data_IF_132337675377
#
_entry.id   IF_132337675377
#
_cell.length_a   1.000
_cell.length_b   1.000
_cell.length_c   1.000
_cell.angle_alpha   90.00
_cell.angle_beta   90.00
_cell.angle_gamma   90.00
#
_symmetry.space_group_name_H-M   'P 1'
#
loop_
_entity.id
_entity.type
_entity.pdbx_description
1 polymer ?
#
# COMPACT_ATOMS: atom_id res chain seq x y z
N UNK A 1 -2.58 11.00 -28.18
CA UNK A 1 -2.02 10.15 -27.08
C UNK A 1 -2.50 9.00 -26.73
N UNK A 2 -3.02 8.12 -27.42
CA UNK A 2 -3.98 7.09 -27.98
C UNK A 2 -3.64 5.69 -27.16
N UNK A 3 -3.43 5.26 -26.22
CA UNK A 3 -3.03 3.21 -26.32
C UNK A 3 -3.85 2.58 -27.51
N UNK A 4 -3.31 2.10 -28.01
CA UNK A 4 -3.81 1.44 -29.55
C UNK A 4 -3.69 0.06 -28.72
N UNK A 5 -5.19 -0.27 -28.84
CA UNK A 5 -5.79 -1.72 -28.05
C UNK A 5 -5.71 -2.60 -29.56
N UNK A 6 -5.18 -3.48 -29.67
CA UNK A 6 -5.02 -4.87 -30.73
C UNK A 6 -6.25 -6.00 -30.14
N UNK A 7 -7.35 -5.64 -31.15
CA UNK A 7 -8.14 -6.72 -30.47
C UNK A 7 -7.95 -7.78 -30.75
N UNK A 8 -7.60 -8.83 -29.96
CA UNK A 8 -7.47 -10.13 -29.74
C UNK A 8 -8.55 -11.02 -30.42
N UNK A 9 -8.58 -11.86 -31.78
CA UNK A 9 -9.92 -12.86 -32.44
C UNK A 9 -10.56 -13.53 -31.62
N UNK A 10 -10.75 -13.32 -30.76
CA UNK A 10 -11.15 -14.93 -29.65
C UNK A 10 -11.21 -14.42 -27.96
N UNK A 11 -11.82 -14.59 -27.33
CA UNK A 11 -11.80 -14.93 -25.61
C UNK A 11 -10.45 -15.50 -25.11
N UNK A 12 -9.45 -14.81 -25.18
CA UNK A 12 -8.30 -15.13 -24.66
C UNK A 12 -7.50 -14.09 -23.91
N UNK A 13 -6.35 -13.84 -23.41
CA UNK A 13 -4.99 -12.63 -23.52
C UNK A 13 -4.94 -11.75 -24.57
N UNK A 14 -5.13 -10.13 -24.41
CA UNK A 14 -4.88 -9.42 -24.66
C UNK A 14 -4.10 -8.47 -24.66
N UNK A 15 -2.64 -8.24 -25.42
CA UNK A 15 -1.45 -7.75 -24.81
C UNK A 15 -2.37 -6.03 -25.54
N UNK A 16 -1.86 -4.70 -24.53
CA UNK A 16 -1.60 -3.56 -25.01
C UNK A 16 -0.18 -2.87 -24.85
N UNK A 17 0.03 -2.32 -26.06
CA UNK A 17 1.20 -1.72 -26.39
C UNK A 17 1.00 -0.17 -25.88
N UNK A 18 1.90 0.39 -24.40
CA UNK A 18 1.64 1.86 -24.49
C UNK A 18 3.53 1.99 -24.55
N UNK A 19 3.75 3.32 -25.13
CA UNK A 19 4.97 4.44 -25.34
C UNK A 19 5.95 2.37 -25.76
N UNK A 20 5.68 1.78 -26.52
CA UNK A 20 6.44 0.16 -27.30
C UNK A 20 6.77 -0.86 -26.35
N UNK A 21 6.01 -0.52 -25.29
CA UNK A 21 6.51 -1.68 -24.28
C UNK A 21 4.87 -2.57 -24.40
N UNK A 22 5.42 -3.53 -24.22
CA UNK A 22 3.80 -4.82 -24.85
C UNK A 22 4.24 -5.14 -23.45
N UNK A 23 2.54 -4.96 -22.18
CA UNK A 23 1.77 -5.63 -21.16
C UNK A 23 1.17 -6.51 -21.66
N UNK A 24 1.14 -7.43 -21.37
CA UNK A 24 0.53 -8.64 -21.08
C UNK A 24 -0.20 -8.94 -19.98
N UNK A 25 -1.56 -8.91 -19.94
CA UNK A 25 -2.86 -8.64 -19.05
C UNK A 25 -3.28 -9.85 -18.40
N UNK A 26 -2.60 -10.62 -17.57
CA UNK A 26 -3.24 -12.07 -16.96
C UNK A 26 -4.53 -12.29 -16.48
N UNK A 27 -5.25 -10.84 -16.71
CA UNK A 27 -6.52 -11.08 -16.18
C UNK A 27 -7.18 -11.83 -17.72
N UNK A 28 -8.51 -12.50 -17.18
CA UNK A 28 -9.64 -13.50 -18.30
C UNK A 28 -10.50 -12.60 -18.35
N UNK A 29 -10.97 -11.21 -17.73
CA UNK A 29 -11.62 -10.15 -18.30
C UNK A 29 -11.73 -9.49 -19.09
N UNK A 30 -11.97 -9.17 -20.29
CA UNK A 30 -12.31 -8.28 -21.53
C UNK A 30 -12.02 -6.59 -20.61
N UNK A 31 -11.76 -5.27 -20.81
CA UNK A 31 -11.87 -4.42 -20.32
C UNK A 31 -13.64 -3.74 -20.52
N UNK A 32 -14.07 -4.71 -22.15
CA UNK A 32 -15.81 -4.49 -22.27
C UNK A 32 -16.89 -5.45 -21.21
N UNK A 33 -16.03 -6.39 -20.43
CA UNK A 33 -16.75 -6.99 -20.02
C UNK A 33 -16.94 -7.21 -18.62
N UNK A 34 -16.30 -5.95 -17.93
CA UNK A 34 -16.18 -5.75 -16.89
C UNK A 34 -17.39 -5.13 -16.23
N UNK A 35 -18.11 -5.27 -16.15
CA UNK A 35 -19.61 -5.21 -15.07
C UNK A 35 -19.36 -4.80 -13.78
N UNK A 36 -20.77 -4.21 -13.27
CA UNK A 36 -20.21 -3.58 -12.00
C UNK A 36 -20.16 -4.60 -10.81
N UNK A 37 -20.77 -6.14 -10.95
CA UNK A 37 -20.37 -7.09 -10.08
C UNK A 37 -18.56 -7.17 -10.37
N UNK A 38 -18.09 -6.71 -11.23
CA UNK A 38 -16.18 -6.79 -10.42
C UNK A 38 -16.08 -5.84 -10.20
N UNK A 39 -16.46 -4.60 -10.42
CA UNK A 39 -15.78 -3.34 -10.02
C UNK A 39 -16.20 -3.47 -8.52
N UNK A 40 -17.66 -3.96 -8.40
CA UNK A 40 -17.77 -4.20 -6.61
C UNK A 40 -16.93 -5.24 -6.16
N UNK A 41 -16.64 -5.95 -6.63
CA UNK A 41 -15.46 -7.38 -5.86
C UNK A 41 -14.49 -6.91 -6.08
N UNK A 42 -13.86 -5.90 -7.23
CA UNK A 42 -12.03 -4.99 -6.50
C UNK A 42 -12.37 -4.40 -5.80
N UNK A 43 -13.18 -3.28 -5.31
CA UNK A 43 -13.65 -2.15 -4.05
C UNK A 43 -13.41 -2.84 -3.10
N UNK A 44 -14.54 -3.71 -2.88
CA UNK A 44 -14.40 -4.64 -1.90
C UNK A 44 -12.66 -5.27 -1.21
N UNK A 45 -12.07 -6.34 -2.10
CA UNK A 45 -11.04 -6.51 -2.39
C UNK A 45 -10.10 -5.31 -1.62
N UNK A 46 -10.09 -4.63 -2.59
CA UNK A 46 -9.12 -3.32 -1.75
C UNK A 46 -9.13 -2.69 -0.80
N UNK A 47 -10.49 -2.49 -0.44
CA UNK A 47 -11.09 -2.37 1.20
C UNK A 47 -11.33 -3.17 2.28
N UNK A 48 -11.27 -3.85 1.41
CA UNK A 48 -10.98 -5.68 3.29
C UNK A 48 -9.80 -5.69 2.98
N UNK A 49 -8.36 -5.82 2.00
CA UNK A 49 -7.19 -6.19 2.70
C UNK A 49 -6.54 -4.73 2.96
N UNK A 50 -6.68 -3.69 2.69
CA UNK A 50 -6.15 -2.40 3.18
C UNK A 50 -6.89 -2.28 4.57
N UNK A 51 -7.79 -1.89 5.04
CA UNK A 51 -8.55 -1.64 6.17
C UNK A 51 -8.03 -2.31 7.05
N UNK A 52 -8.26 -3.91 7.36
CA UNK A 52 -8.26 -4.22 7.86
C UNK A 52 -6.53 -4.20 8.55
N UNK A 53 -5.85 -4.75 8.01
CA UNK A 53 -4.02 -4.73 7.97
C UNK A 53 -3.21 -3.16 8.45
N UNK A 54 -4.48 -2.03 7.68
CA UNK A 54 -3.57 -0.47 8.27
C UNK A 54 -3.79 -0.23 10.00
N UNK A 55 -5.17 -0.96 10.27
CA UNK A 55 -6.28 -0.44 11.57
C UNK A 55 -5.10 -1.64 12.93
N UNK A 56 -4.96 -2.39 12.33
CA UNK A 56 -3.81 -3.63 13.15
C UNK A 56 -2.81 -2.70 13.43
N UNK A 57 -1.76 -2.42 12.33
CA UNK A 57 -0.18 -1.85 11.79
C UNK A 57 -0.93 -0.63 13.10
N UNK A 58 -1.37 0.04 12.94
CA UNK A 58 -2.04 1.71 13.82
C UNK A 58 -1.89 1.53 15.06
N UNK A 59 -2.84 -0.02 15.62
CA UNK A 59 -2.86 -0.19 16.61
C UNK A 59 -1.54 -1.01 17.59
N UNK A 60 -0.73 -1.50 17.44
CA UNK A 60 0.52 -2.07 17.21
C UNK A 60 1.71 -0.62 17.21
N UNK A 61 1.57 0.13 16.49
CA UNK A 61 2.03 1.69 16.41
C UNK A 61 1.89 2.38 18.00
N UNK A 62 0.95 2.46 18.28
CA UNK A 62 0.34 3.15 19.52
C UNK A 62 0.82 2.49 20.85
N UNK A 63 0.08 1.00 20.84
CA UNK A 63 0.86 -0.31 21.96
C UNK A 63 2.45 0.04 21.86
N UNK A 64 2.97 0.02 21.26
CA UNK A 64 5.07 0.35 21.45
C UNK A 64 4.86 1.25 21.75
N UNK A 65 4.20 2.94 21.21
CA UNK A 65 4.59 3.67 22.01
C UNK A 65 4.44 4.24 23.30
N UNK A 66 3.53 3.33 23.75
CA UNK A 66 2.72 3.28 25.33
C UNK A 66 3.80 2.61 25.81
N UNK A 67 4.28 1.58 25.39
CA UNK A 67 4.91 0.57 25.91
C UNK A 67 6.43 0.74 26.05
N UNK A 68 6.65 2.06 25.13
CA UNK A 68 8.18 1.97 24.80
C UNK A 68 8.32 3.70 25.00
N UNK A 69 8.01 3.94 26.03
CA UNK A 69 8.25 5.72 26.10
C UNK A 69 9.46 6.15 25.53
N UNK A 70 10.76 5.55 25.97
CA UNK A 70 12.15 6.71 25.39
C UNK A 70 12.44 6.01 24.15
N UNK A 71 11.30 5.48 22.96
CA UNK A 71 11.54 5.39 21.88
C UNK A 71 10.55 6.90 21.49
N UNK A 72 8.86 6.72 21.60
CA UNK A 72 8.72 7.82 21.47
C UNK A 72 8.86 8.88 21.71
N UNK A 73 9.52 9.69 22.97
CA UNK A 73 10.19 10.45 23.21
C UNK A 73 11.42 10.56 21.76
N UNK A 74 12.01 9.80 21.24
CA UNK A 74 13.10 9.71 20.64
C UNK A 74 12.92 10.06 19.51
N UNK A 75 11.29 9.84 18.77
CA UNK A 75 10.52 9.94 17.43
C UNK A 75 10.38 11.24 17.83
N UNK A 76 9.26 11.67 18.55
CA UNK A 76 8.93 13.21 18.68
C UNK A 76 10.47 14.31 18.52
N UNK A 77 11.23 13.61 19.43
CA UNK A 77 12.56 14.76 18.99
C UNK A 77 12.50 14.71 17.58
N UNK A 78 12.90 13.82 16.86
CA UNK A 78 12.93 13.90 15.28
C UNK A 78 11.95 14.67 14.95
N UNK A 79 10.57 14.30 14.74
CA UNK A 79 9.60 14.66 14.19
C UNK A 79 9.87 16.34 14.75
N UNK A 80 10.20 16.85 15.58
CA UNK A 80 10.12 18.30 15.75
C UNK A 80 11.24 18.81 15.19
N UNK A 81 12.47 17.86 15.22
CA UNK A 81 13.40 18.74 14.68
C UNK A 81 13.73 18.92 13.02
N UNK A 82 12.66 17.72 12.26
CA UNK A 82 12.46 17.83 11.09
C UNK A 82 11.19 18.66 10.57
N UNK A 83 10.33 18.09 10.97
CA UNK A 83 8.88 19.03 10.10
C UNK A 83 8.41 20.36 11.46
N UNK A 84 9.07 19.99 12.58
CA UNK A 84 8.62 20.92 13.65
C UNK A 84 7.26 21.82 13.69
N UNK A 85 6.65 22.36 14.81
CA UNK A 85 5.29 22.61 15.24
C UNK A 85 4.35 23.32 14.34
N UNK A 86 4.46 23.36 13.05
CA UNK A 86 3.68 24.62 12.48
C UNK A 86 3.08 24.04 11.00
N UNK A 87 3.82 22.80 10.89
CA UNK A 87 3.47 21.70 9.18
C UNK A 87 3.14 20.48 9.27
N UNK A 88 2.38 20.15 8.67
CA UNK A 88 1.81 18.61 8.41
C UNK A 88 3.10 17.88 7.76
N UNK A 89 3.30 16.83 8.46
CA UNK A 89 4.16 15.70 8.11
C UNK A 89 3.60 15.41 6.53
N UNK A 90 4.79 15.59 5.35
CA UNK A 90 4.63 15.16 4.15
C UNK A 90 5.57 13.57 3.81
N UNK A 91 5.17 13.19 2.94
CA UNK A 91 5.40 11.70 2.21
C UNK A 91 7.12 11.96 1.85
N UNK A 92 7.57 13.34 1.47
CA UNK A 92 9.42 14.02 1.44
C UNK A 92 9.85 13.95 2.96
N UNK A 93 9.15 13.71 4.18
CA UNK A 93 9.83 14.01 4.98
C UNK A 93 10.63 12.63 5.84
N UNK A 94 9.67 11.49 5.51
CA UNK A 94 10.46 10.12 5.41
C UNK A 94 11.54 10.05 5.29
N UNK A 95 12.38 10.86 4.01
CA UNK A 95 13.75 10.49 4.05
C UNK A 95 14.38 11.17 4.36
N UNK A 96 14.09 11.82 5.56
CA UNK A 96 14.94 12.87 6.13
C UNK A 96 14.76 12.06 8.05
N UNK A 97 14.22 11.62 8.23
CA UNK A 97 13.95 10.98 9.64
C UNK A 97 14.03 9.28 9.45
N UNK A 98 15.28 9.12 9.94
CA UNK A 98 15.72 7.68 9.50
C UNK A 98 15.44 7.19 11.21
N UNK A 99 15.24 7.58 12.13
CA UNK A 99 14.78 6.80 13.24
C UNK A 99 13.62 6.40 13.43
N UNK A 100 12.08 7.25 12.86
CA UNK A 100 11.15 6.89 12.59
C UNK A 100 11.18 6.22 12.11
N UNK A 101 11.52 5.87 10.63
CA UNK A 101 11.47 4.67 9.65
C UNK A 101 11.99 4.13 10.09
N UNK A 102 13.39 3.69 10.74
CA UNK A 102 13.58 2.23 11.42
C UNK A 102 12.63 2.15 12.56
N UNK A 103 12.06 2.51 13.36
CA UNK A 103 11.30 1.77 14.20
C UNK A 103 9.72 1.06 13.42
N UNK A 104 9.13 2.26 12.39
CA UNK A 104 7.99 1.46 11.71
C UNK A 104 8.41 -0.21 11.17
N UNK A 105 9.62 0.12 10.65
CA UNK A 105 10.21 -1.17 9.85
C UNK A 105 10.48 -2.06 10.89
N UNK A 106 11.07 -1.83 12.18
CA UNK A 106 10.67 -3.06 13.38
C UNK A 106 10.16 -3.23 14.08
N UNK A 107 8.63 -2.18 14.25
CA UNK A 107 7.70 -3.07 14.40
C UNK A 107 6.71 -4.08 13.39
N UNK A 108 6.99 -3.63 11.65
CA UNK A 108 6.37 -4.36 10.69
C UNK A 108 7.37 -5.89 10.79
N UNK A 109 8.64 -5.68 11.06
CA UNK A 109 9.52 -6.91 11.27
C UNK A 109 8.42 -7.90 12.82
N UNK A 110 8.17 -6.94 14.30
CA UNK A 110 8.22 -7.93 15.11
C UNK A 110 6.44 -8.38 14.99
N UNK A 111 5.65 -7.49 14.43
CA UNK A 111 3.85 -7.60 14.26
C UNK A 111 3.71 -8.59 13.32
N UNK A 112 3.31 -9.19 13.30
CA UNK A 112 2.62 -10.86 12.47
C UNK A 112 1.30 -10.28 11.85
N UNK A 113 0.98 -9.41 11.17
CA UNK A 113 -0.65 -9.26 11.01
C UNK A 113 -1.30 -10.20 10.00
N UNK A 114 -0.75 -11.18 9.26
CA UNK A 114 -1.19 -12.16 8.72
C UNK A 114 -0.19 -13.70 8.91
N UNK A 115 0.05 -13.98 10.11
CA UNK A 115 0.56 -15.05 10.46
C UNK A 115 0.50 -16.46 9.40
N UNK A 116 -0.31 -16.86 9.17
CA UNK A 116 -0.47 -17.69 7.92
C UNK A 116 -1.20 -17.55 6.69
N UNK A 117 -0.28 -16.45 6.26
CA UNK A 117 -0.50 -15.45 5.22
C UNK A 117 -2.56 -16.05 4.19
N UNK A 118 -2.35 -15.38 3.09
CA UNK A 118 -3.82 -16.01 2.19
C UNK A 118 -3.33 -17.31 1.62
N UNK A 119 -4.38 -18.12 1.54
CA UNK A 119 -4.44 -19.51 0.98
C UNK A 119 -4.10 -19.10 -0.19
N UNK A 120 -3.07 -19.48 -1.17
CA UNK A 120 -2.92 -19.65 -2.80
C UNK A 120 -3.52 -20.60 -3.18
#
# INVERSE_FOLDING_TARGET
MGAQIVPSAGRGAYCFRIHGQIYHRTSRLHPAEAGDEVLVGCVADVFGAGSESVRVSIGWLMYTMAAFPDVQKKIQKEILEIIGPGRNPDYQDQKSMPFTQAVILEIFRWITIVPLNIFR
#
